data_IF_842848284800
#
_entry.id   IF_842848284800
#
_cell.length_a   1.000
_cell.length_b   1.000
_cell.length_c   1.000
_cell.angle_alpha   90.00
_cell.angle_beta   90.00
_cell.angle_gamma   90.00
#
_symmetry.space_group_name_H-M   'P 1'
#
loop_
_entity.id
_entity.type
_entity.pdbx_description
1 polymer ?
#
# COMPACT_ATOMS: atom_id res chain seq x y z
N UNK A 1 -49.38 27.90 -25.22
CA UNK A 1 -48.96 26.84 -25.91
C UNK A 1 -48.33 25.73 -24.99
N UNK A 2 -48.92 24.32 -24.97
CA UNK A 2 -48.75 23.44 -23.98
C UNK A 2 -47.29 23.24 -24.36
N UNK A 3 -46.45 22.54 -23.10
CA UNK A 3 -45.25 21.94 -22.89
C UNK A 3 -44.61 21.00 -24.66
N UNK A 4 -44.33 20.92 -25.03
CA UNK A 4 -44.31 20.18 -26.21
C UNK A 4 -43.59 18.44 -25.35
N UNK A 5 -43.65 17.57 -25.96
CA UNK A 5 -43.41 16.11 -25.29
C UNK A 5 -42.37 16.13 -25.28
N UNK A 6 -41.33 16.98 -26.26
CA UNK A 6 -39.57 16.82 -25.78
C UNK A 6 -39.66 17.23 -24.34
N UNK A 7 -39.56 18.71 -24.33
CA UNK A 7 -39.66 19.59 -23.28
C UNK A 7 -39.79 19.12 -21.80
N UNK A 8 -40.77 17.94 -22.26
CA UNK A 8 -41.57 16.89 -20.94
C UNK A 8 -40.39 15.90 -20.60
N UNK A 9 -39.88 14.92 -21.78
CA UNK A 9 -38.96 14.13 -21.70
C UNK A 9 -37.59 15.18 -20.53
N UNK A 10 -37.30 16.06 -21.62
CA UNK A 10 -36.15 17.05 -21.18
C UNK A 10 -36.01 16.95 -19.79
N UNK A 11 -37.42 17.33 -18.80
CA UNK A 11 -37.40 17.34 -17.87
C UNK A 11 -37.56 16.81 -16.42
N UNK A 12 -38.15 15.47 -16.98
CA UNK A 12 -38.26 14.10 -16.79
C UNK A 12 -36.51 13.36 -16.50
N UNK A 13 -35.88 13.44 -17.30
CA UNK A 13 -34.79 13.37 -17.52
C UNK A 13 -33.22 13.96 -16.48
N UNK A 14 -33.66 15.33 -16.60
CA UNK A 14 -33.01 16.39 -15.71
C UNK A 14 -33.20 15.66 -14.39
N UNK A 15 -34.72 15.88 -13.89
CA UNK A 15 -34.93 15.42 -12.88
C UNK A 15 -34.42 13.78 -11.77
N UNK A 16 -34.37 13.23 -12.65
CA UNK A 16 -33.43 11.89 -12.71
C UNK A 16 -32.45 11.89 -12.33
N UNK A 17 -31.62 12.39 -13.53
CA UNK A 17 -30.03 12.81 -12.82
C UNK A 17 -29.97 13.89 -11.91
N UNK A 18 -30.60 14.93 -11.58
CA UNK A 18 -30.35 15.56 -10.09
C UNK A 18 -30.64 14.86 -8.85
N UNK A 19 -31.89 13.40 -8.62
CA UNK A 19 -32.16 12.72 -7.98
C UNK A 19 -30.82 11.80 -7.28
N UNK A 20 -30.09 10.88 -8.52
CA UNK A 20 -29.10 10.38 -8.62
C UNK A 20 -28.26 11.24 -8.05
N UNK A 21 -27.86 12.35 -8.18
CA UNK A 21 -26.91 13.55 -7.74
C UNK A 21 -26.74 13.55 -5.87
N UNK A 22 -28.07 13.55 -5.79
CA UNK A 22 -28.78 14.12 -4.51
C UNK A 22 -28.52 12.93 -3.45
N UNK A 23 -28.99 11.56 -4.07
CA UNK A 23 -28.18 9.86 -3.44
C UNK A 23 -27.25 10.05 -3.29
N UNK A 24 -26.00 10.64 -4.28
CA UNK A 24 -24.83 10.41 -3.77
C UNK A 24 -24.30 11.20 -2.76
N UNK A 25 -24.52 12.26 -2.88
CA UNK A 25 -23.96 13.96 -2.28
C UNK A 25 -24.28 13.27 -0.44
N UNK A 26 -25.81 12.36 -0.59
CA UNK A 26 -26.25 11.72 0.92
C UNK A 26 -25.67 10.78 1.31
N UNK A 27 -24.62 9.83 0.16
CA UNK A 27 -23.83 9.01 0.80
C UNK A 27 -22.61 9.33 1.18
N UNK A 28 -22.42 10.41 0.39
CA UNK A 28 -20.94 10.44 0.40
C UNK A 28 -20.58 11.97 1.93
N UNK A 29 -21.84 11.93 2.14
CA UNK A 29 -22.28 12.95 3.32
C UNK A 29 -21.22 12.91 4.76
N UNK A 30 -19.92 13.15 5.03
CA UNK A 30 -19.18 13.04 6.38
C UNK A 30 -20.31 13.68 7.30
N UNK A 31 -20.63 12.74 8.19
CA UNK A 31 -21.62 14.08 9.40
C UNK A 31 -20.43 14.39 10.52
N UNK A 32 -20.97 15.50 10.60
CA UNK A 32 -20.09 16.40 11.53
C UNK A 32 -20.75 15.99 13.28
N UNK A 33 -20.03 14.90 13.55
CA UNK A 33 -19.68 14.30 14.62
C UNK A 33 -19.44 15.19 15.74
N UNK A 34 -20.41 15.86 16.68
CA UNK A 34 -20.29 17.03 18.25
C UNK A 34 -20.34 16.39 18.80
N UNK A 35 -19.78 15.18 19.29
CA UNK A 35 -19.88 15.24 20.77
C UNK A 35 -18.53 13.61 21.13
N UNK A 36 -17.94 13.45 20.07
CA UNK A 36 -17.26 12.22 20.04
C UNK A 36 -15.83 13.16 20.85
N UNK A 37 -14.94 12.37 21.78
CA UNK A 37 -13.89 13.13 22.15
C UNK A 37 -12.60 11.95 21.12
N UNK A 38 -11.98 12.53 20.51
CA UNK A 38 -10.79 12.14 19.37
C UNK A 38 -10.15 11.18 20.35
N UNK A 39 -9.43 11.61 21.24
CA UNK A 39 -8.24 11.01 22.68
C UNK A 39 -9.27 9.27 22.67
N UNK A 40 -10.00 9.44 23.21
CA UNK A 40 -10.85 7.95 23.41
C UNK A 40 -11.07 6.88 22.17
N UNK A 41 -11.17 7.72 21.22
CA UNK A 41 -11.30 7.16 19.38
C UNK A 41 -9.85 6.34 19.62
N UNK A 42 -8.89 7.07 19.45
CA UNK A 42 -7.89 6.99 19.02
C UNK A 42 -7.11 5.76 19.98
N UNK A 43 -7.20 5.76 21.25
CA UNK A 43 -7.07 4.70 22.28
C UNK A 43 -8.08 3.14 21.90
N UNK A 44 -9.27 3.51 21.58
CA UNK A 44 -9.87 2.55 21.34
C UNK A 44 -9.48 1.39 20.08
N UNK A 45 -9.12 2.59 18.87
CA UNK A 45 -9.02 2.00 17.62
C UNK A 45 -7.27 1.66 17.94
N UNK A 46 -6.17 2.09 18.31
CA UNK A 46 -5.22 1.91 18.74
C UNK A 46 -4.60 0.85 19.07
N UNK A 47 -5.60 0.18 19.92
CA UNK A 47 -5.77 -1.17 20.88
C UNK A 47 -5.99 -1.95 19.67
N UNK A 48 -6.42 -1.71 18.87
CA UNK A 48 -6.60 -3.07 17.37
C UNK A 48 -5.78 -3.24 16.48
N UNK A 49 -5.17 -1.78 16.31
CA UNK A 49 -3.92 -1.87 15.62
C UNK A 49 -2.47 -2.67 15.74
N UNK A 50 -2.22 -2.43 17.12
CA UNK A 50 -0.95 -3.22 17.40
C UNK A 50 -1.14 -4.67 16.60
N UNK A 51 -1.84 -5.13 16.89
CA UNK A 51 -1.45 -6.51 16.58
C UNK A 51 -0.81 -6.82 14.33
N UNK A 52 -1.56 -5.34 13.87
CA UNK A 52 -1.10 -5.38 12.64
C UNK A 52 0.78 -4.98 12.32
N UNK A 53 0.73 -3.64 13.49
CA UNK A 53 2.12 -3.06 14.01
C UNK A 53 3.22 -4.16 14.15
N UNK A 54 2.63 -5.20 15.07
CA UNK A 54 3.73 -5.75 15.37
C UNK A 54 4.07 -6.85 14.57
N UNK A 55 3.13 -7.44 13.91
CA UNK A 55 3.58 -8.52 12.46
C UNK A 55 4.18 -8.25 11.88
N UNK A 56 3.68 -6.92 11.62
CA UNK A 56 4.58 -5.99 10.21
C UNK A 56 6.03 -6.09 10.95
N UNK A 57 6.58 -5.60 12.41
CA UNK A 57 7.54 -5.58 12.58
C UNK A 57 8.72 -6.92 12.40
N UNK A 58 7.77 -7.70 12.89
CA UNK A 58 8.45 -9.25 13.10
C UNK A 58 8.67 -9.84 11.70
N UNK A 59 7.92 -9.41 10.76
CA UNK A 59 7.88 -10.23 9.30
C UNK A 59 9.51 -9.34 8.65
N UNK A 60 9.03 -7.86 8.90
CA UNK A 60 10.67 -6.88 8.30
C UNK A 60 11.90 -7.54 8.71
N UNK A 61 11.67 -7.99 10.20
CA UNK A 61 12.85 -8.45 11.13
C UNK A 61 13.35 -9.94 10.30
N UNK A 62 12.34 -10.99 10.07
CA UNK A 62 12.78 -12.15 9.85
C UNK A 62 13.61 -11.69 7.92
N UNK A 63 12.65 -11.25 7.32
CA UNK A 63 12.93 -10.86 6.11
C UNK A 63 14.61 -9.87 6.19
N UNK A 64 15.04 -9.03 7.07
CA UNK A 64 16.33 -8.54 7.15
C UNK A 64 17.67 -9.82 7.32
N UNK A 65 17.01 -10.51 8.41
CA UNK A 65 18.17 -11.54 8.69
C UNK A 65 18.36 -12.78 7.47
N UNK A 66 17.48 -13.06 6.86
CA UNK A 66 17.57 -13.64 5.81
C UNK A 66 18.49 -13.22 4.65
N UNK A 67 18.01 -11.73 4.52
CA UNK A 67 18.77 -11.27 3.60
C UNK A 67 20.82 -11.09 4.00
N UNK A 68 20.38 -10.81 5.04
CA UNK A 68 22.08 -10.66 5.76
C UNK A 68 22.79 -11.66 5.52
N UNK A 69 22.19 -13.39 5.79
CA UNK A 69 22.66 -14.61 5.35
C UNK A 69 22.95 -14.54 3.84
N UNK A 70 22.35 -14.56 3.06
CA UNK A 70 22.84 -14.42 1.43
C UNK A 70 23.63 -13.86 1.14
N UNK A 71 23.53 -12.23 1.98
CA UNK A 71 24.78 -11.59 1.17
C UNK A 71 26.11 -11.99 1.94
N UNK A 72 26.24 -12.68 2.80
CA UNK A 72 27.30 -12.62 3.36
C UNK A 72 28.08 -14.08 2.54
N UNK A 73 27.32 -15.40 2.13
CA UNK A 73 27.55 -16.16 1.37
C UNK A 73 27.67 -16.37 0.01
N UNK A 74 26.97 -14.89 -0.65
CA UNK A 74 28.08 -14.26 -1.80
C UNK A 74 29.19 -13.92 -1.80
N UNK A 75 29.06 -13.14 -0.81
CA UNK A 75 30.77 -12.38 -0.77
C UNK A 75 31.28 -13.54 -0.25
N UNK A 76 31.53 -14.40 0.30
CA UNK A 76 32.56 -15.59 0.36
C UNK A 76 32.57 -16.36 -1.05
N UNK A 77 31.85 -16.66 -1.35
CA UNK A 77 31.63 -17.29 -3.05
C UNK A 77 32.43 -16.39 -4.27
N UNK A 78 32.20 -14.99 -3.74
CA UNK A 78 32.96 -14.33 -4.67
C UNK A 78 34.47 -14.09 -4.46
N UNK A 79 34.38 -14.21 -3.32
CA UNK A 79 36.30 -14.36 -2.59
C UNK A 79 36.93 -15.10 -2.57
N UNK A 80 36.23 -16.53 -2.79
CA UNK A 80 37.15 -17.88 -2.99
C UNK A 80 37.25 -17.59 -4.54
N UNK A 81 36.11 -17.47 -5.61
CA UNK A 81 36.25 -17.06 -7.31
C UNK A 81 37.50 -16.53 -7.51
N UNK A 82 37.68 -14.92 -6.77
CA UNK A 82 38.78 -14.02 -6.78
C UNK A 82 40.21 -14.65 -6.68
N UNK A 83 40.44 -15.54 -5.28
CA UNK A 83 41.40 -15.80 -5.22
C UNK A 83 41.71 -17.24 -6.19
N UNK A 84 40.69 -18.38 -6.30
CA UNK A 84 41.18 -19.03 -7.90
C UNK A 84 41.54 -18.50 -8.72
N UNK A 85 40.91 -17.06 -9.09
CA UNK A 85 41.76 -16.72 -10.27
C UNK A 85 43.04 -15.97 -10.53
N UNK A 86 43.52 -15.45 -8.64
CA UNK A 86 45.08 -14.97 -8.81
C UNK A 86 45.48 -16.22 -8.61
N UNK A 87 45.42 -16.97 -8.23
CA UNK A 87 46.57 -18.56 -8.04
C UNK A 87 46.51 -19.25 -9.36
N UNK A 88 45.48 -18.90 -10.51
CA UNK A 88 45.38 -19.80 -11.98
C UNK A 88 46.54 -19.16 -13.20
N UNK A 89 46.59 -17.41 -12.58
CA UNK A 89 47.34 -17.22 -13.23
C UNK A 89 48.99 -16.91 -13.40
N UNK A 90 49.13 -17.40 -12.32
CA UNK A 90 50.69 -17.54 -11.95
C UNK A 90 51.06 -18.90 -12.20
N UNK A 91 50.63 -19.63 -12.64
CA UNK A 91 51.13 -20.97 -13.61
C UNK A 91 51.24 -20.71 -15.10
N UNK A 92 50.79 -19.59 -15.26
CA UNK A 92 50.86 -19.31 -17.10
C UNK A 92 51.58 -18.56 -17.49
N UNK A 93 53.11 -17.89 -15.96
CA UNK A 93 53.53 -17.12 -16.54
C UNK A 93 55.32 -17.42 -16.43
N UNK A 94 55.02 -18.38 -16.28
CA UNK A 94 56.53 -19.39 -15.95
C UNK A 94 56.76 -20.82 -17.21
N UNK A 95 56.44 -20.71 -18.50
CA UNK A 95 57.05 -21.70 -19.58
C UNK A 95 57.75 -20.33 -20.53
#
# INVERSE_FOLDING_TARGET
MAITRLKRKDRKNKARANNKQTVIKQLLRVPVIKNVDPEELKAQFGKNSGGVVNRAKEAISEAASTVAHKVEDVVEAVKSKVDDVLHSGEEKSAE
#
